data_IF_720306290767
#
_entry.id   IF_720306290767
#
_cell.length_a   1.000
_cell.length_b   1.000
_cell.length_c   1.000
_cell.angle_alpha   90.00
_cell.angle_beta   90.00
_cell.angle_gamma   90.00
#
_symmetry.space_group_name_H-M   'P 1'
#
loop_
_entity.id
_entity.type
_entity.pdbx_description
1 polymer ?
#
# COMPACT_ATOMS: atom_id res chain seq x y z
N UNK A 1 0.80 -12.84 -29.68
CA UNK A 1 1.11 -11.79 -28.64
C UNK A 1 -0.66 -11.23 -28.40
N UNK A 2 -0.83 -11.55 -27.18
CA UNK A 2 -2.10 -10.84 -26.12
C UNK A 2 -1.31 -10.85 -24.56
N UNK A 3 -1.42 -9.35 -24.65
CA UNK A 3 -1.18 -8.54 -23.51
C UNK A 3 -2.29 -8.64 -22.48
N UNK A 4 -2.32 -9.95 -21.75
CA UNK A 4 -3.46 -9.43 -20.74
C UNK A 4 -3.30 -8.82 -19.89
N UNK A 5 -3.53 -6.77 -19.90
CA UNK A 5 -3.00 -6.05 -19.42
C UNK A 5 -4.09 -5.84 -17.90
N UNK A 6 -4.04 -6.06 -17.06
CA UNK A 6 -4.08 -6.15 -15.58
C UNK A 6 -5.41 -5.35 -15.00
N UNK A 7 -6.07 -4.56 -16.10
CA UNK A 7 -7.15 -3.61 -16.15
C UNK A 7 -8.88 -3.81 -15.29
N UNK A 8 -8.49 -4.53 -14.48
CA UNK A 8 -10.08 -5.35 -14.13
C UNK A 8 -9.73 -5.09 -12.81
N UNK A 9 -10.17 -4.32 -11.68
CA UNK A 9 -10.69 -4.50 -10.36
C UNK A 9 -10.90 -3.02 -9.71
N UNK A 10 -11.28 -2.56 -10.37
CA UNK A 10 -12.42 -0.84 -10.15
C UNK A 10 -13.51 -1.02 -10.50
N UNK A 11 -14.49 -1.60 -10.70
CA UNK A 11 -15.61 -1.14 -10.63
C UNK A 11 -17.27 -1.78 -9.94
N UNK A 12 -16.96 -2.03 -8.42
CA UNK A 12 -18.34 -2.25 -8.00
C UNK A 12 -17.24 -1.66 -6.57
N UNK A 13 -18.85 -0.87 -5.99
CA UNK A 13 -19.27 -0.36 -4.77
C UNK A 13 -19.17 1.28 -4.94
N UNK A 14 -20.04 2.24 -4.87
CA UNK A 14 -20.11 3.43 -4.94
C UNK A 14 -19.49 4.22 -3.55
N UNK A 15 -18.77 5.50 -3.64
CA UNK A 15 -18.86 6.50 -2.78
C UNK A 15 -17.96 5.52 -1.35
N UNK A 16 -17.07 4.52 -1.19
CA UNK A 16 -16.37 4.48 -0.68
C UNK A 16 -14.85 4.57 -0.66
N UNK A 17 -14.29 5.76 0.00
CA UNK A 17 -12.72 6.20 -0.28
C UNK A 17 -11.80 4.57 -0.40
N UNK A 18 -11.68 4.61 -1.88
CA UNK A 18 -10.65 3.29 -2.15
C UNK A 18 -9.23 3.58 -1.37
N UNK A 19 -9.05 2.36 -0.43
CA UNK A 19 -7.98 2.34 0.45
C UNK A 19 -7.10 2.10 -0.41
N UNK A 20 -6.20 2.96 -0.86
CA UNK A 20 -5.15 2.33 -1.89
C UNK A 20 -3.69 1.95 -0.93
N UNK A 21 -3.67 0.56 -0.98
CA UNK A 21 -2.39 -0.06 -0.52
C UNK A 21 -1.37 -0.08 -1.62
N UNK A 22 -0.43 0.08 -0.87
CA UNK A 22 1.25 0.23 -1.58
C UNK A 22 2.37 -0.48 -1.05
N UNK A 23 3.09 -0.99 -1.46
CA UNK A 23 4.00 -2.23 -1.16
C UNK A 23 5.28 -0.76 -1.11
N UNK A 24 6.10 -1.15 0.30
CA UNK A 24 6.84 -0.36 1.14
C UNK A 24 7.88 -0.95 1.54
N UNK A 25 9.47 -0.54 1.82
CA UNK A 25 10.17 -0.55 2.61
C UNK A 25 10.25 -0.56 3.91
N UNK A 26 10.64 -1.49 4.99
CA UNK A 26 10.84 -0.97 6.42
C UNK A 26 12.25 -0.22 6.22
N UNK A 27 11.84 0.87 6.60
CA UNK A 27 12.96 1.98 7.54
C UNK A 27 14.48 0.94 7.98
N UNK A 28 13.66 0.17 8.80
CA UNK A 28 14.95 -1.04 9.39
C UNK A 28 15.21 -2.20 9.07
N UNK A 29 14.45 -2.93 8.99
CA UNK A 29 14.48 -4.40 8.38
C UNK A 29 14.30 -4.52 7.36
N UNK A 30 13.95 -3.72 6.31
CA UNK A 30 13.93 -3.49 4.77
C UNK A 30 12.76 -4.52 4.39
N UNK A 31 12.23 -5.63 4.77
CA UNK A 31 10.93 -5.88 4.72
C UNK A 31 10.34 -5.03 3.62
N UNK A 32 9.27 -5.80 2.85
CA UNK A 32 8.34 -4.92 1.98
C UNK A 32 7.39 -5.16 2.47
N UNK A 33 5.81 -4.56 2.70
CA UNK A 33 5.07 -5.16 3.26
C UNK A 33 4.16 -4.01 2.61
N UNK A 34 2.59 -4.45 2.62
CA UNK A 34 1.57 -3.42 1.95
C UNK A 34 0.73 -2.57 2.71
N UNK A 35 1.28 -1.43 2.70
CA UNK A 35 0.78 0.09 3.56
C UNK A 35 -0.13 0.73 3.31
N UNK A 36 -1.33 0.70 3.87
CA UNK A 36 -2.35 1.65 3.44
C UNK A 36 -2.02 2.92 3.39
N UNK A 37 -1.88 3.47 2.23
CA UNK A 37 -1.56 5.17 1.23
C UNK A 37 -2.42 6.27 2.33
N UNK A 38 -3.78 5.99 3.14
CA UNK A 38 -4.27 6.80 3.55
C UNK A 38 -3.46 7.21 4.98
N UNK A 39 -2.51 6.52 5.63
CA UNK A 39 -1.91 6.18 6.72
C UNK A 39 -0.75 7.34 6.46
N UNK A 40 -0.39 8.01 7.47
CA UNK A 40 1.25 8.53 7.02
C UNK A 40 1.86 8.19 7.79
N UNK A 41 1.58 6.96 9.02
CA UNK A 41 2.21 6.21 9.32
C UNK A 41 1.66 4.96 9.66
N UNK A 42 2.57 3.55 9.36
CA UNK A 42 2.20 2.44 9.53
C UNK A 42 3.47 1.69 10.57
N UNK A 43 2.94 0.36 11.08
CA UNK A 43 3.97 0.10 11.72
C UNK A 43 4.22 -1.19 11.14
N UNK A 44 5.32 -1.90 10.56
CA UNK A 44 6.03 -3.04 10.03
C UNK A 44 5.70 -4.03 11.07
N UNK A 45 5.07 -4.73 10.02
CA UNK A 45 4.72 -6.43 10.33
C UNK A 45 5.61 -7.30 10.97
N UNK A 46 7.29 -7.17 10.52
CA UNK A 46 8.19 -7.94 11.03
C UNK A 46 8.84 -7.34 12.08
N UNK A 47 9.19 -6.29 12.63
CA UNK A 47 10.16 -5.65 13.18
C UNK A 47 9.32 -4.58 13.99
N UNK A 48 8.24 -4.27 13.72
CA UNK A 48 7.19 -3.64 15.14
C UNK A 48 7.99 -1.74 14.55
N UNK A 49 8.64 -1.69 13.72
CA UNK A 49 8.97 -0.17 13.62
C UNK A 49 8.10 0.38 12.90
N UNK A 50 8.11 2.24 13.30
CA UNK A 50 6.89 2.75 12.59
C UNK A 50 7.74 3.43 11.44
N UNK A 51 7.16 3.48 10.59
CA UNK A 51 7.12 3.76 9.43
C UNK A 51 6.47 4.97 8.95
N UNK A 52 7.15 5.75 8.58
CA UNK A 52 6.29 7.32 8.40
C UNK A 52 6.44 7.94 6.88
N UNK A 53 4.76 7.94 6.37
CA UNK A 53 5.40 7.89 4.95
C UNK A 53 4.38 9.30 4.82
N UNK A 54 5.33 10.70 5.29
CA UNK A 54 4.75 12.00 5.01
C UNK A 54 4.80 12.12 3.00
N UNK A 55 3.09 12.21 2.50
CA UNK A 55 3.38 12.98 1.81
C UNK A 55 3.92 14.27 1.56
N UNK A 56 4.42 14.57 0.52
CA UNK A 56 5.03 15.90 0.33
C UNK A 56 4.43 16.77 -0.72
#
# INVERSE_FOLDING_TARGET
MVRIEDEKLESVAGGAKKIQYMKVSCIKCKTVFDADMSKTKVKCPTCKTDNIFAGR
#
